data_IF_670454157919
#
_entry.id   IF_670454157919
#
_cell.length_a   1.000
_cell.length_b   1.000
_cell.length_c   1.000
_cell.angle_alpha   90.00
_cell.angle_beta   90.00
_cell.angle_gamma   90.00
#
_symmetry.space_group_name_H-M   'P 1'
#
loop_
_entity.id
_entity.type
_entity.pdbx_description
1 polymer ?
#
# COMPACT_ATOMS: atom_id res chain seq x y z
N UNK A 1 14.61 -3.75 -0.95
CA UNK A 1 13.59 -4.40 -1.49
C UNK A 1 12.88 -5.20 -0.41
N UNK A 2 11.29 -4.82 -0.58
CA UNK A 2 10.87 -5.55 0.31
C UNK A 2 9.95 -7.37 -0.82
N UNK A 3 10.42 -8.28 0.36
CA UNK A 3 9.85 -9.53 -0.28
C UNK A 3 8.69 -9.51 -0.13
N UNK A 4 7.97 -9.50 -1.09
CA UNK A 4 6.63 -9.17 -1.27
C UNK A 4 5.64 -10.60 -0.54
N UNK A 5 6.36 -11.90 -0.70
CA UNK A 5 5.71 -13.25 -0.22
C UNK A 5 6.08 -12.97 1.14
N UNK A 6 7.38 -12.39 1.83
CA UNK A 6 7.02 -12.37 3.21
C UNK A 6 5.88 -11.01 3.57
N UNK A 7 5.92 -10.03 2.52
CA UNK A 7 4.69 -9.11 3.42
C UNK A 7 3.38 -9.72 3.76
N UNK A 8 3.24 -10.39 2.42
CA UNK A 8 1.89 -11.49 2.57
C UNK A 8 1.85 -12.17 3.98
N UNK A 9 3.09 -12.71 4.24
CA UNK A 9 3.06 -13.59 5.23
C UNK A 9 2.64 -13.09 6.67
N UNK A 10 3.47 -11.95 6.91
CA UNK A 10 3.22 -11.32 8.25
C UNK A 10 2.34 -10.18 7.84
N UNK A 11 1.54 -9.94 7.49
CA UNK A 11 -0.33 -9.43 7.13
C UNK A 11 -0.64 -10.44 7.67
N UNK A 12 -0.95 -11.99 6.89
CA UNK A 12 -1.77 -13.01 7.45
C UNK A 12 -1.63 -13.31 9.02
N UNK A 13 -0.30 -12.95 9.55
CA UNK A 13 0.04 -13.24 11.08
C UNK A 13 -0.44 -12.09 11.50
N UNK A 14 -0.71 -10.89 11.05
CA UNK A 14 -1.04 -9.77 11.89
C UNK A 14 -2.23 -9.85 11.92
N UNK A 15 -2.91 -10.34 10.71
CA UNK A 15 -4.43 -10.24 10.40
C UNK A 15 -4.73 -11.87 11.61
N UNK A 16 -4.39 -12.77 11.53
CA UNK A 16 -4.58 -13.83 12.37
C UNK A 16 -4.59 -13.28 14.21
N UNK A 17 -3.57 -12.75 14.79
CA UNK A 17 -3.30 -12.03 15.51
C UNK A 17 -4.78 -11.38 15.88
N UNK A 18 -5.16 -10.45 15.26
CA UNK A 18 -6.24 -9.78 15.53
C UNK A 18 -7.20 -10.13 15.66
N UNK A 19 -7.61 -11.04 14.81
CA UNK A 19 -8.80 -12.10 14.98
C UNK A 19 -9.15 -13.15 16.81
N UNK A 20 -7.68 -13.23 17.48
CA UNK A 20 -7.17 -13.76 18.26
C UNK A 20 -7.40 -12.75 19.79
N UNK A 21 -6.91 -11.64 19.38
CA UNK A 21 -6.82 -10.82 20.41
C UNK A 21 -7.99 -10.24 21.10
N UNK A 22 -9.46 -10.48 20.19
CA UNK A 22 -10.81 -9.54 20.28
C UNK A 22 -11.72 -11.16 20.66
N UNK A 23 -12.83 -10.19 21.52
CA UNK A 23 -13.92 -11.45 21.33
C UNK A 23 -14.70 -11.26 20.11
N UNK A 24 -14.85 -9.70 19.41
CA UNK A 24 -15.35 -9.88 17.76
C UNK A 24 -14.23 -9.20 17.34
N UNK A 25 -14.16 -9.74 15.92
CA UNK A 25 -12.79 -9.05 14.71
C UNK A 25 -13.35 -7.19 14.57
N UNK A 26 -12.36 -6.80 14.75
CA UNK A 26 -13.22 -5.56 14.56
C UNK A 26 -11.53 -5.12 13.16
N UNK A 27 -12.16 -4.80 11.97
CA UNK A 27 -11.45 -5.09 10.33
C UNK A 27 -11.14 -3.24 10.98
N UNK A 28 -11.35 -2.27 11.22
CA UNK A 28 -10.64 -1.01 11.31
C UNK A 28 -9.07 -1.12 12.13
N UNK A 29 -9.56 -1.78 13.38
CA UNK A 29 -8.07 -1.93 14.21
C UNK A 29 -7.36 -2.80 13.39
N UNK A 30 -7.83 -4.19 12.21
CA UNK A 30 -6.70 -4.56 11.78
C UNK A 30 -6.25 -4.11 10.54
N UNK A 31 -7.11 -3.34 9.63
CA UNK A 31 -6.42 -2.34 8.67
C UNK A 31 -5.29 -1.69 9.34
N UNK A 32 -5.84 -1.03 10.15
CA UNK A 32 -4.27 0.04 10.70
C UNK A 32 -3.54 -0.61 11.60
N UNK A 33 -3.49 -2.03 12.17
CA UNK A 33 -2.19 -3.04 12.10
C UNK A 33 -1.74 -2.82 10.76
N UNK A 34 -2.32 -3.35 9.88
CA UNK A 34 -1.65 -3.70 8.57
C UNK A 34 -0.65 -2.83 7.99
N UNK A 35 -1.51 -1.25 8.07
CA UNK A 35 -1.22 0.00 7.51
C UNK A 35 0.50 0.24 8.53
N UNK A 36 0.40 0.11 9.45
CA UNK A 36 1.91 0.11 10.67
C UNK A 36 2.61 -0.88 10.10
N UNK A 37 2.22 -2.18 9.41
CA UNK A 37 3.16 -3.05 8.90
C UNK A 37 3.95 -2.73 7.66
N UNK A 38 3.12 -2.00 6.97
CA UNK A 38 2.89 -1.39 5.54
C UNK A 38 4.14 -0.47 5.65
N UNK A 39 4.49 0.66 6.51
CA UNK A 39 4.85 1.75 7.20
C UNK A 39 6.50 1.24 7.63
N UNK A 40 6.48 0.07 7.99
CA UNK A 40 7.53 -0.26 8.26
C UNK A 40 8.38 -0.69 7.41
N UNK A 41 7.57 -1.58 6.62
CA UNK A 41 8.36 -1.90 5.02
C UNK A 41 8.56 -0.90 4.06
N UNK A 42 8.20 0.19 4.06
CA UNK A 42 8.49 1.19 3.65
C UNK A 42 9.44 2.05 3.92
N UNK A 43 10.06 1.92 5.17
CA UNK A 43 10.86 2.64 5.71
C UNK A 43 11.87 3.29 4.74
N UNK A 44 12.63 4.64 4.97
CA UNK A 44 13.04 5.63 4.35
C UNK A 44 12.88 6.02 2.77
N UNK A 45 11.06 6.04 2.88
CA UNK A 45 10.23 6.86 1.70
C UNK A 45 10.03 8.20 1.60
N UNK A 46 10.36 8.90 2.67
CA UNK A 46 9.64 9.72 3.30
C UNK A 46 8.53 9.77 3.34
N UNK A 47 7.69 11.14 2.92
CA UNK A 47 6.21 10.94 3.75
C UNK A 47 5.59 10.49 2.70
N UNK A 48 5.67 9.62 1.59
CA UNK A 48 5.10 9.20 0.24
C UNK A 48 4.19 7.94 0.68
N UNK A 49 5.19 6.73 1.45
CA UNK A 49 4.02 5.78 2.26
C UNK A 49 2.85 5.96 3.05
N UNK A 50 3.25 7.09 3.58
CA UNK A 50 2.08 7.57 4.73
C UNK A 50 0.97 8.37 3.72
N UNK A 51 1.37 8.82 2.77
CA UNK A 51 0.32 9.74 1.84
C UNK A 51 -0.87 8.50 0.88
N UNK A 52 0.13 7.65 0.80
CA UNK A 52 -0.22 6.41 0.16
C UNK A 52 -1.39 5.82 0.79
N UNK A 53 -0.89 5.24 2.32
CA UNK A 53 -1.55 4.63 3.37
C UNK A 53 -3.23 5.33 3.71
N UNK A 54 -2.89 6.97 3.69
CA UNK A 54 -3.98 7.53 4.26
C UNK A 54 -5.22 7.45 2.72
N UNK A 55 -4.58 7.64 1.44
CA UNK A 55 -5.51 7.19 1.02
C UNK A 55 -6.16 5.50 0.63
N UNK A 56 -5.27 4.88 0.95
CA UNK A 56 -5.77 3.58 1.35
C UNK A 56 -6.94 3.46 2.28
N UNK A 57 -6.86 3.80 3.28
CA UNK A 57 -7.48 3.81 4.42
C UNK A 57 -8.92 4.89 4.10
N UNK A 58 -8.76 5.95 3.70
CA UNK A 58 -9.65 6.83 2.71
C UNK A 58 -11.06 5.79 2.18
N UNK A 59 -10.33 5.56 0.92
CA UNK A 59 -11.09 4.82 -0.02
C UNK A 59 -11.35 3.64 -0.33
N UNK A 60 -10.37 2.64 0.96
CA UNK A 60 -11.34 0.91 0.93
C UNK A 60 -11.46 0.96 1.99
N UNK A 61 -10.99 1.09 3.36
CA UNK A 61 -11.63 1.31 4.67
C UNK A 61 -12.79 1.49 5.08
N UNK A 62 -12.68 3.12 4.70
CA UNK A 62 -13.95 3.41 5.60
C UNK A 62 -15.29 3.80 5.21
N UNK A 63 -15.38 3.48 3.72
CA UNK A 63 -16.07 3.41 2.41
C UNK A 63 -16.86 2.37 2.64
N UNK A 64 -15.98 1.05 3.15
CA UNK A 64 -16.58 -0.45 2.84
C UNK A 64 -17.77 -0.63 3.22
N UNK A 65 -18.35 -1.05 2.82
CA UNK A 65 -20.06 -1.86 3.03
C UNK A 65 -19.99 -3.14 4.57
N UNK A 66 -19.05 -3.61 4.44
CA UNK A 66 -18.29 -4.80 5.23
C UNK A 66 -16.85 -4.28 6.11
N UNK A 67 -17.19 -3.70 7.39
CA UNK A 67 -16.01 -3.03 7.33
C UNK A 67 -15.42 -3.92 8.83
N UNK A 68 -16.15 -5.16 9.19
CA UNK A 68 -15.95 -6.16 10.67
C UNK A 68 -15.38 -6.89 9.37
N UNK A 69 -15.06 -7.38 7.99
CA UNK A 69 -14.33 -7.87 7.10
C UNK A 69 -12.85 -7.62 6.54
N UNK A 70 -12.77 -6.29 6.64
CA UNK A 70 -11.69 -5.35 6.09
C UNK A 70 -10.66 -5.85 7.43
N UNK A 71 -8.76 -5.73 6.66
CA UNK A 71 -9.08 -5.34 4.59
C UNK A 71 -9.53 -6.56 4.38
N UNK A 72 -9.80 -6.62 3.25
CA UNK A 72 -9.73 -7.66 2.19
C UNK A 72 -8.76 -8.23 1.59
N UNK A 73 -8.35 -9.26 0.67
CA UNK A 73 -7.33 -9.97 -0.03
C UNK A 73 -6.92 -8.61 -0.76
N UNK A 74 -7.97 -8.48 -2.16
CA UNK A 74 -7.77 -7.20 -2.82
C UNK A 74 -7.33 -5.29 -2.02
N UNK A 75 -7.80 -5.72 -0.90
CA UNK A 75 -6.74 -4.56 -0.10
C UNK A 75 -5.43 -4.62 0.24
N UNK A 76 -5.26 -5.85 0.48
CA UNK A 76 -3.35 -5.99 1.16
C UNK A 76 -2.87 -5.88 -0.48
N UNK A 77 -3.65 -6.68 -1.69
CA UNK A 77 -2.66 -6.57 -2.33
C UNK A 77 -2.57 -4.93 -3.07
N UNK A 78 -3.82 -4.56 -3.35
CA UNK A 78 -2.82 -3.13 -3.29
C UNK A 78 -2.04 -2.51 -2.77
N UNK A 79 -1.58 -2.61 -1.26
CA UNK A 79 -0.47 -2.07 -0.31
C UNK A 79 0.84 -2.99 -0.63
N UNK A 80 0.74 -4.23 -1.91
CA UNK A 80 1.69 -4.82 -2.43
C UNK A 80 2.00 -4.02 -3.06
N UNK A 81 1.03 -4.00 -4.27
CA UNK A 81 1.56 -3.08 -5.48
C UNK A 81 2.34 -2.10 -5.02
N UNK A 82 1.91 -1.10 -3.87
CA UNK A 82 2.60 0.12 -3.89
C UNK A 82 3.93 -0.23 -3.62
N UNK A 83 4.18 -1.70 -2.51
CA UNK A 83 5.83 -1.64 -1.97
C UNK A 83 6.33 -2.00 -3.53
N UNK A 84 6.07 -2.77 -4.67
CA UNK A 84 6.53 -3.24 -5.66
C UNK A 84 6.96 -1.42 -6.60
N UNK A 85 5.38 -1.02 -6.19
CA UNK A 85 5.84 -0.07 -6.72
C UNK A 85 7.08 1.29 -6.62
N UNK A 86 7.28 1.51 -5.44
CA UNK A 86 8.15 1.94 -4.87
C UNK A 86 9.77 1.65 -4.82
N UNK A 87 9.46 0.11 -5.29
CA UNK A 87 11.00 -0.31 -5.28
C UNK A 87 11.59 -0.61 -6.75
N UNK A 88 11.01 -0.31 -7.80
CA UNK A 88 10.48 -0.52 -9.15
C UNK A 88 10.58 -1.98 -10.00
N UNK A 89 9.84 -2.95 -8.76
CA UNK A 89 9.76 -4.51 -9.15
C UNK A 89 8.08 -4.99 -9.13
N UNK A 90 7.51 -3.76 -10.11
CA UNK A 90 6.49 -4.43 -10.25
C UNK A 90 6.57 -4.90 -12.03
N UNK A 91 5.25 -6.51 -11.38
CA UNK A 91 5.18 -7.28 -12.61
C UNK A 91 4.08 -6.84 -13.37
N UNK A 92 4.17 -7.45 -14.64
CA UNK A 92 2.69 -7.81 -15.39
C UNK A 92 1.31 -7.81 -14.90
N UNK A 93 1.06 -8.95 -14.02
CA UNK A 93 -0.03 -8.77 -13.10
C UNK A 93 -0.60 -7.92 -12.05
N UNK A 94 0.58 -7.17 -11.44
CA UNK A 94 0.93 -6.12 -10.68
C UNK A 94 -0.07 -4.87 -11.72
N UNK A 95 -1.40 -4.10 -11.02
CA UNK A 95 -2.06 -2.98 -11.85
C UNK A 95 -2.60 -2.33 -10.31
N UNK A 96 -3.29 -0.97 -10.58
CA UNK A 96 -4.05 -0.16 -10.27
C UNK A 96 -5.14 0.18 -11.12
N UNK A 97 -6.05 0.93 -10.47
CA UNK A 97 -7.13 1.63 -11.31
C UNK A 97 -6.74 2.81 -11.78
N UNK A 98 -6.75 2.82 -13.37
CA UNK A 98 -6.50 4.48 -13.54
C UNK A 98 -6.73 5.77 -12.36
N UNK A 99 -8.08 5.96 -11.45
CA UNK A 99 -7.88 6.64 -10.39
C UNK A 99 -6.92 6.62 -9.33
N UNK A 100 -6.68 5.37 -9.27
CA UNK A 100 -5.49 4.97 -8.16
C UNK A 100 -4.24 5.11 -8.88
N UNK A 101 -3.69 5.36 -10.20
CA UNK A 101 -2.62 5.60 -10.44
C UNK A 101 -2.35 7.08 -10.85
N UNK A 102 -3.68 7.61 -10.52
CA UNK A 102 -3.88 9.40 -10.81
C UNK A 102 -3.47 9.83 -9.56
N UNK A 103 -3.33 9.40 -8.50
CA UNK A 103 -3.54 9.87 -7.42
C UNK A 103 -1.76 9.40 -6.63
N UNK A 104 -1.55 7.93 -7.01
CA UNK A 104 -0.08 7.76 -6.72
C UNK A 104 0.75 8.37 -7.32
N UNK A 105 0.49 9.23 -8.93
CA UNK A 105 1.28 10.24 -9.61
C UNK A 105 1.74 11.28 -9.08
N UNK A 106 0.16 11.71 -8.32
CA UNK A 106 0.55 13.19 -7.45
C UNK A 106 0.62 12.52 -6.60
N UNK A 107 1.03 11.72 -5.27
CA UNK A 107 1.86 11.52 -4.66
C UNK A 107 3.30 11.75 -4.64
N UNK A 108 3.49 11.35 -5.71
CA UNK A 108 5.00 11.01 -6.24
C UNK A 108 5.52 11.99 -6.18
N UNK A 109 4.55 13.24 -7.32
CA UNK A 109 5.30 14.61 -7.17
C UNK A 109 5.55 15.57 -6.26
N UNK A 110 4.21 15.14 -5.43
CA UNK A 110 4.91 16.15 -4.34
C UNK A 110 5.57 15.75 -3.43
N UNK A 111 6.39 14.57 -3.18
CA UNK A 111 7.18 14.11 -2.30
C UNK A 111 8.98 13.52 -3.02
N UNK A 112 8.45 14.24 -4.41
CA UNK A 112 9.83 13.96 -5.12
C UNK A 112 11.19 14.61 -4.60
N UNK A 113 11.00 15.98 -3.91
CA UNK A 113 12.11 16.31 -3.71
C UNK A 113 13.01 15.79 -2.08
N UNK A 114 11.71 14.88 -1.50
CA UNK A 114 12.09 14.10 -0.29
C UNK A 114 12.73 12.59 -0.31
N UNK A 115 12.33 11.97 -1.72
CA UNK A 115 12.83 10.39 -2.26
C UNK A 115 14.28 10.49 -2.42
N UNK A 116 14.57 9.21 -2.24
CA UNK A 116 15.41 8.63 -3.01
C UNK A 116 15.79 8.60 -4.48
N UNK A 117 16.64 9.43 -5.16
CA UNK A 117 16.67 9.25 -6.37
C UNK A 117 16.38 8.27 -7.73
N UNK A 118 17.42 7.17 -6.91
CA UNK A 118 16.86 5.23 -7.83
C UNK A 118 15.72 5.55 -7.74
N UNK A 119 14.88 4.96 -6.36
CA UNK A 119 13.84 4.78 -6.60
C UNK A 119 12.86 5.69 -7.17
N UNK A 120 12.64 7.21 -7.06
CA UNK A 120 12.05 8.39 -7.82
C UNK A 120 12.15 7.89 -9.54
N UNK A 121 13.19 7.44 -10.03
CA UNK A 121 13.62 7.54 -11.38
C UNK A 121 12.79 6.31 -11.82
N UNK A 122 12.74 4.99 -10.80
CA UNK A 122 11.87 3.84 -10.90
C UNK A 122 10.47 3.95 -10.89
N UNK A 123 9.85 4.74 -9.69
CA UNK A 123 8.48 4.71 -10.04
C UNK A 123 7.74 6.08 -11.66
N UNK A 124 9.21 7.25 -11.65
CA UNK A 124 8.78 7.59 -12.73
C UNK A 124 8.43 7.11 -13.80
N UNK A 125 9.48 6.26 -14.56
CA UNK A 125 9.41 5.05 -15.68
C UNK A 125 8.24 4.61 -15.41
N UNK A 126 8.09 3.89 -14.21
CA UNK A 126 6.87 2.97 -14.39
C UNK A 126 5.26 3.91 -14.86
N UNK A 127 5.52 5.41 -14.07
CA UNK A 127 4.44 6.05 -14.25
C UNK A 127 4.56 6.34 -15.72
N UNK A 128 5.14 6.52 -16.30
CA UNK A 128 5.59 7.31 -18.17
C UNK A 128 5.34 5.82 -18.65
N UNK A 129 4.86 4.82 -18.64
CA UNK A 129 5.01 3.49 -19.18
C UNK A 129 3.47 3.32 -18.99
N UNK A 130 2.85 3.58 -18.06
CA UNK A 130 1.20 3.44 -17.51
C UNK A 130 0.84 4.59 -18.05
N UNK A 131 1.54 5.59 -18.90
CA UNK A 131 0.81 6.67 -19.68
C UNK A 131 -0.04 7.72 -19.02
N UNK A 132 0.25 7.72 -17.27
CA UNK A 132 -0.32 8.29 -16.40
C UNK A 132 0.25 9.77 -16.09
N UNK A 133 1.68 9.53 -16.81
CA UNK A 133 2.15 11.62 -16.76
C UNK A 133 1.86 12.22 -17.56
#
# INVERSE_FOLDING_TARGET
>A
MADIRKFYADVQRCLKHERASSPKYNGIKASKAVADLFLSYAAGMGDLPRSMMQYWEEKYIQTSSSPDNEPTPEHVDWLANCLSFMDGTMDSSQDFSPEDWKELKNFVNYEAEALPLTELSAMMTTLVNKKVL
#
